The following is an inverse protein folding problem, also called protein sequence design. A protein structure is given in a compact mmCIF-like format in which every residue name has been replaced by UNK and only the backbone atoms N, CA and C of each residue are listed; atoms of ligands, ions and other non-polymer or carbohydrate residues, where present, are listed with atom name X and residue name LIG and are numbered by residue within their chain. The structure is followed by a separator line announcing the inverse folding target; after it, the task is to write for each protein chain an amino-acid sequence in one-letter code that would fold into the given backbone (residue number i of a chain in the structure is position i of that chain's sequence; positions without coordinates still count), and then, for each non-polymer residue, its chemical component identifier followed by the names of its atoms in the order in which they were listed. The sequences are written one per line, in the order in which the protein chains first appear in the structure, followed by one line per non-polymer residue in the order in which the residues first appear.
data_IF_139566777748
#
_entry.id   IF_139566777748
#
_cell.length_a   1.000
_cell.length_b   1.000
_cell.length_c   1.000
_cell.angle_alpha   90.00
_cell.angle_beta   90.00
_cell.angle_gamma   90.00
#
_symmetry.space_group_name_H-M   'P 1'
#
loop_
_entity.id
_entity.type
_entity.pdbx_description
1 polymer ?
#
# COMPACT_ATOMS: atom_id res chain seq x y z
N UNK A 1 41.27 -53.37 27.39
CA UNK A 1 40.69 -52.50 26.48
C UNK A 1 39.42 -52.66 27.45
N UNK A 2 39.13 -51.29 27.63
CA UNK A 2 38.09 -50.69 28.67
C UNK A 2 37.15 -49.88 27.27
N UNK A 3 35.97 -50.29 26.85
CA UNK A 3 34.83 -49.52 25.98
C UNK A 3 34.65 -48.38 26.83
N UNK A 4 34.14 -47.56 26.13
CA UNK A 4 33.78 -46.65 27.05
C UNK A 4 32.35 -45.78 25.97
N UNK A 5 31.51 -46.25 26.78
CA UNK A 5 30.38 -45.72 25.67
C UNK A 5 29.77 -44.28 25.62
N UNK A 6 30.07 -43.76 24.89
CA UNK A 6 29.09 -42.20 24.65
C UNK A 6 27.54 -42.50 24.94
N UNK A 7 27.15 -42.58 25.66
CA UNK A 7 25.62 -42.52 26.03
C UNK A 7 25.08 -40.74 25.19
N UNK A 8 24.47 -40.82 24.53
CA UNK A 8 24.40 -39.26 23.63
C UNK A 8 22.45 -38.96 24.25
N UNK A 9 23.09 -38.16 25.07
CA UNK A 9 21.26 -37.42 25.39
C UNK A 9 20.90 -37.03 24.68
N UNK A 10 20.20 -37.53 23.65
CA UNK A 10 19.06 -36.62 22.86
C UNK A 10 18.05 -35.55 23.86
N UNK A 11 18.08 -34.63 24.08
CA UNK A 11 17.13 -33.65 24.40
C UNK A 11 15.85 -33.39 23.83
N UNK A 12 14.83 -34.44 24.60
CA UNK A 12 13.85 -34.32 24.18
C UNK A 12 13.38 -32.75 24.16
N UNK A 13 12.95 -31.82 22.60
CA UNK A 13 12.67 -30.43 23.09
C UNK A 13 11.14 -31.42 23.13
N UNK A 14 10.49 -30.43 23.94
CA UNK A 14 8.84 -30.25 24.29
C UNK A 14 8.44 -29.62 22.97
N UNK A 15 7.17 -30.33 22.50
CA UNK A 15 7.09 -29.83 21.32
C UNK A 15 6.58 -28.03 21.26
N UNK A 16 7.10 -27.69 20.34
CA UNK A 16 6.79 -26.09 20.49
C UNK A 16 5.42 -25.99 20.32
N UNK A 17 4.89 -25.33 21.60
CA UNK A 17 3.33 -25.00 21.45
C UNK A 17 2.83 -24.09 20.29
N UNK A 18 2.23 -24.64 19.92
CA UNK A 18 1.78 -24.11 18.47
C UNK A 18 1.07 -22.72 18.55
N UNK A 19 1.82 -21.35 18.39
CA UNK A 19 0.98 -20.20 17.96
C UNK A 19 -0.49 -20.03 17.98
N UNK A 20 -1.08 -19.70 19.17
CA UNK A 20 -2.53 -19.55 18.64
C UNK A 20 -2.76 -18.23 17.68
N UNK A 21 -4.26 -17.68 17.26
CA UNK A 21 -4.89 -17.02 16.46
C UNK A 21 -4.77 -15.57 17.30
N UNK A 22 -4.77 -14.70 17.15
CA UNK A 22 -4.40 -13.28 18.48
C UNK A 22 -4.61 -12.33 17.29
N UNK A 23 -5.66 -11.05 17.95
CA UNK A 23 -6.23 -10.10 16.97
C UNK A 23 -5.29 -8.46 18.30
N UNK A 24 -4.50 -8.09 17.41
CA UNK A 24 -3.92 -6.86 18.41
C UNK A 24 -4.96 -5.94 17.55
N UNK A 25 -5.03 -4.90 18.63
CA UNK A 25 -6.10 -3.62 18.23
C UNK A 25 -5.33 -2.46 18.53
N UNK A 26 -5.36 -1.15 17.85
CA UNK A 26 -5.15 0.16 17.94
C UNK A 26 -3.62 0.65 18.68
N UNK A 27 -2.78 -0.73 17.71
CA UNK A 27 -0.96 -0.10 17.93
C UNK A 27 -0.72 1.13 17.49
N UNK A 28 -0.01 1.93 18.42
CA UNK A 28 0.39 2.88 17.63
C UNK A 28 1.78 2.50 16.36
N UNK A 29 1.97 2.63 15.65
CA UNK A 29 3.27 2.80 14.95
C UNK A 29 4.40 4.41 15.20
N UNK A 30 3.63 5.74 15.41
CA UNK A 30 3.58 6.99 15.36
C UNK A 30 3.28 7.63 16.69
N UNK A 31 3.75 8.82 16.53
CA UNK A 31 3.16 10.00 17.56
C UNK A 31 1.87 10.55 17.45
N UNK A 32 1.35 10.43 16.02
CA UNK A 32 0.47 10.62 15.45
C UNK A 32 -1.13 10.12 16.31
N UNK A 33 -2.16 10.20 16.40
CA UNK A 33 -3.42 9.53 16.16
C UNK A 33 -4.05 9.16 15.85
N UNK A 34 -3.55 9.50 14.07
CA UNK A 34 -3.76 8.30 13.28
C UNK A 34 -3.12 7.59 12.49
N UNK A 35 -2.10 7.44 13.21
CA UNK A 35 -0.77 6.57 13.21
C UNK A 35 -0.81 4.83 14.15
N UNK A 36 -1.89 4.38 13.42
CA UNK A 36 -2.41 3.46 14.32
C UNK A 36 -2.60 2.06 12.96
N UNK A 37 -2.57 0.81 13.96
CA UNK A 37 -2.64 -0.13 13.20
C UNK A 37 -3.41 -1.18 13.52
N UNK A 38 -4.50 -2.01 13.09
CA UNK A 38 -4.62 -3.47 13.77
C UNK A 38 -3.81 -4.74 13.29
N UNK A 39 -3.43 -5.58 14.07
CA UNK A 39 -2.95 -6.63 13.62
C UNK A 39 -3.63 -8.03 13.69
N UNK A 40 -3.52 -9.21 12.59
CA UNK A 40 -4.10 -10.32 12.47
C UNK A 40 -3.06 -11.06 12.63
N UNK A 41 -3.04 -11.81 13.76
CA UNK A 41 -1.91 -13.26 13.14
C UNK A 41 -2.54 -14.33 13.59
N UNK A 42 -2.19 -14.98 12.42
CA UNK A 42 -2.89 -16.60 12.16
C UNK A 42 -2.37 -17.82 13.18
N UNK A 43 -2.92 -18.74 13.56
CA UNK A 43 -2.96 -19.45 14.26
C UNK A 43 -1.54 -20.29 14.02
N UNK A 44 -1.20 -21.51 14.22
CA UNK A 44 0.14 -22.06 13.50
C UNK A 44 1.42 -21.36 13.03
N UNK A 45 1.44 -20.04 13.05
CA UNK A 45 2.15 -18.92 12.62
C UNK A 45 3.85 -19.20 13.09
N UNK A 46 4.99 -19.02 12.20
CA UNK A 46 5.96 -19.55 12.49
C UNK A 46 6.93 -18.26 11.82
N UNK A 47 8.05 -18.19 12.36
CA UNK A 47 8.98 -16.94 11.55
C UNK A 47 9.23 -17.17 10.06
N UNK A 48 8.30 -18.13 9.30
CA UNK A 48 8.04 -18.25 8.11
C UNK A 48 7.08 -17.43 7.65
N UNK A 49 6.09 -17.62 8.61
CA UNK A 49 4.77 -16.54 8.04
C UNK A 49 5.07 -15.33 7.34
N UNK A 50 4.58 -15.11 6.56
CA UNK A 50 4.43 -13.98 5.96
C UNK A 50 3.40 -12.43 6.39
N UNK A 51 3.93 -11.69 5.90
CA UNK A 51 2.88 -10.17 6.97
C UNK A 51 2.71 -9.53 5.32
N UNK A 52 1.34 -8.93 5.17
CA UNK A 52 0.36 -8.59 4.07
C UNK A 52 0.06 -7.08 4.78
N UNK A 53 0.11 -6.05 4.68
CA UNK A 53 0.36 -4.29 4.91
C UNK A 53 -0.87 -3.93 4.16
N UNK A 54 -2.09 -3.55 4.55
CA UNK A 54 -3.32 -3.22 3.76
C UNK A 54 -3.25 -1.78 4.19
N UNK A 55 -3.49 -0.65 3.03
CA UNK A 55 -3.43 0.83 2.96
C UNK A 55 -4.89 0.92 2.36
N UNK A 56 -5.22 1.68 3.43
CA UNK A 56 -6.64 2.05 2.83
C UNK A 56 -6.53 3.23 1.91
N UNK A 57 -7.79 3.47 0.87
CA UNK A 57 -8.37 4.09 0.08
C UNK A 57 -8.74 5.91 0.61
N UNK A 58 -8.98 7.01 0.09
CA UNK A 58 -9.64 7.90 0.29
C UNK A 58 -9.39 9.43 -0.13
N UNK A 59 -8.55 9.36 -1.28
CA UNK A 59 -7.86 10.60 -1.87
C UNK A 59 -6.71 11.12 -1.04
N UNK A 60 -5.92 10.51 -0.34
CA UNK A 60 -4.53 10.92 0.88
C UNK A 60 -5.65 11.72 1.60
N UNK A 61 -6.62 12.15 1.89
CA UNK A 61 -7.51 12.98 2.56
C UNK A 61 -8.48 12.47 3.80
N UNK A 62 -8.98 11.03 3.68
CA UNK A 62 -9.99 10.53 4.75
C UNK A 62 -9.56 9.25 4.52
N UNK A 63 -10.55 8.32 5.14
CA UNK A 63 -10.42 6.72 5.52
C UNK A 63 -9.42 6.59 6.51
N UNK A 64 -9.91 4.78 6.71
CA UNK A 64 -9.13 4.98 8.19
C UNK A 64 -8.72 2.89 7.62
N UNK A 65 -8.43 2.51 8.38
CA UNK A 65 -7.71 1.02 8.43
C UNK A 65 -9.06 -0.04 8.87
N UNK A 66 -9.99 0.92 9.20
CA UNK A 66 -11.70 -0.07 9.07
C UNK A 66 -12.56 -0.38 7.82
N UNK A 67 -12.23 0.70 6.45
CA UNK A 67 -12.81 0.49 5.36
C UNK A 67 -11.97 -1.48 4.66
N UNK A 68 -11.13 -1.66 5.33
CA UNK A 68 -10.68 -2.94 4.68
C UNK A 68 -10.96 -4.34 5.89
N UNK A 69 -12.04 -3.76 6.81
CA UNK A 69 -12.68 -4.65 8.25
C UNK A 69 -13.61 -6.05 7.08
N UNK A 70 -14.24 -5.33 6.39
CA UNK A 70 -15.00 -6.16 5.50
C UNK A 70 -14.66 -7.24 4.44
N UNK A 71 -13.43 -6.77 3.85
CA UNK A 71 -12.74 -7.64 3.28
C UNK A 71 -11.65 -8.71 3.91
N UNK A 72 -11.32 -8.30 5.03
CA UNK A 72 -9.88 -8.94 5.83
C UNK A 72 -10.30 -10.52 5.71
N UNK A 73 -11.34 -11.18 5.71
CA UNK A 73 -11.75 -12.65 5.85
C UNK A 73 -11.23 -12.99 4.65
N UNK A 74 -10.89 -12.67 3.41
CA UNK A 74 -10.12 -13.07 2.29
C UNK A 74 -8.96 -12.94 2.01
N UNK A 75 -8.34 -12.16 2.96
CA UNK A 75 -6.78 -12.53 3.15
C UNK A 75 -6.53 -13.50 4.18
N UNK A 76 -7.14 -13.35 5.41
CA UNK A 76 -7.00 -14.20 6.64
C UNK A 76 -6.82 -15.37 6.30
N UNK A 77 -7.57 -15.78 5.30
CA UNK A 77 -7.79 -17.58 4.60
C UNK A 77 -6.81 -18.15 4.07
N UNK A 78 -5.28 -16.98 3.85
CA UNK A 78 -4.46 -17.49 3.23
C UNK A 78 -3.29 -17.80 4.23
N UNK A 79 -3.32 -17.88 5.22
CA UNK A 79 -2.31 -18.11 6.49
C UNK A 79 -1.43 -16.65 5.84
N UNK A 80 -1.63 -15.60 6.22
CA UNK A 80 -0.51 -14.59 6.78
C UNK A 80 -0.64 -13.63 7.74
N UNK A 81 -0.03 -13.08 8.51
CA UNK A 81 -0.11 -11.85 9.30
C UNK A 81 -0.61 -10.82 8.43
N UNK A 82 -1.63 -10.35 8.81
CA UNK A 82 -2.44 -9.20 8.09
C UNK A 82 -2.25 -7.83 9.45
N UNK A 83 -2.18 -6.78 8.45
CA UNK A 83 -1.86 -5.52 9.09
C UNK A 83 -2.25 -4.59 8.40
N UNK A 84 -3.25 -3.78 8.87
CA UNK A 84 -4.48 -3.03 8.64
C UNK A 84 -4.02 -1.72 9.57
N UNK A 85 -3.85 -0.27 8.23
CA UNK A 85 -2.91 0.67 8.90
C UNK A 85 -3.73 1.28 8.44
N UNK A 86 -3.81 2.50 9.50
CA UNK A 86 -4.01 4.36 8.97
C UNK A 86 -3.13 5.17 8.96
N UNK A 87 -3.26 6.09 8.30
CA UNK A 87 -1.92 7.06 8.44
C UNK A 87 -2.34 8.14 8.55
N UNK A 88 -1.20 9.58 8.35
CA UNK A 88 -2.08 11.06 8.61
C UNK A 88 -2.59 11.08 7.20
N UNK A 89 -3.70 12.21 7.62
CA UNK A 89 -4.53 12.52 6.61
C UNK A 89 -3.86 14.13 6.64
N UNK A 90 -4.24 14.65 4.90
CA UNK A 90 -3.85 15.52 4.15
C UNK A 90 -4.72 16.26 5.08
N UNK A 91 -5.39 17.58 5.26
CA UNK A 91 -6.45 18.52 5.95
C UNK A 91 -7.50 18.77 5.13
N UNK A 92 -8.24 18.95 4.84
CA UNK A 92 -9.67 19.18 4.54
C UNK A 92 -10.19 19.71 4.65
N UNK A 93 -10.25 20.69 5.36
CA UNK A 93 -10.50 22.30 6.66
C UNK A 93 -10.84 23.21 5.02
N UNK A 94 -12.19 23.35 4.89
CA UNK A 94 -12.70 24.58 3.60
C UNK A 94 -12.13 23.79 2.27
N UNK A 95 -11.92 22.87 1.92
CA UNK A 95 -11.50 22.15 0.18
C UNK A 95 -12.75 21.98 -0.22
N UNK A 96 -13.75 21.72 0.35
CA UNK A 96 -15.05 21.18 -0.77
C UNK A 96 -16.52 22.53 -0.78
N UNK A 97 -15.30 23.47 -0.28
CA UNK A 97 -16.63 24.82 -0.75
C UNK A 97 -16.74 24.80 -2.26
N UNK A 98 -17.29 25.72 -2.32
CA UNK A 98 -17.67 26.31 -3.80
C UNK A 98 -16.30 26.89 -4.62
N UNK A 99 -15.70 27.99 -3.33
CA UNK A 99 -14.88 28.96 -3.60
C UNK A 99 -14.11 27.96 -2.79
N UNK A 100 -13.17 27.31 -3.22
CA UNK A 100 -12.11 26.25 -1.77
C UNK A 100 -11.17 27.44 -1.36
N UNK A 101 -10.85 27.23 0.40
CA UNK A 101 -10.25 28.42 1.22
C UNK A 101 -8.64 27.53 0.87
N UNK A 102 -7.61 28.70 0.49
CA UNK A 102 -6.63 28.42 0.21
C UNK A 102 -5.53 28.04 1.45
N UNK A 103 -5.34 26.72 1.61
CA UNK A 103 -4.37 26.45 3.27
C UNK A 103 -3.47 25.63 2.68
N UNK A 104 -2.48 25.91 3.57
CA UNK A 104 -1.37 24.45 3.49
C UNK A 104 -1.90 23.57 4.37
N UNK A 105 -1.25 22.50 4.00
CA UNK A 105 -1.58 21.26 4.88
C UNK A 105 -0.39 20.74 5.43
N UNK A 106 -0.23 20.74 7.14
CA UNK A 106 1.21 19.72 7.77
C UNK A 106 1.35 18.73 7.13
N UNK A 107 0.50 18.20 6.34
CA UNK A 107 0.66 16.82 6.36
C UNK A 107 0.56 16.63 4.94
N UNK A 108 1.56 16.44 4.19
CA UNK A 108 1.20 15.73 2.51
C UNK A 108 1.46 14.46 1.79
N UNK A 109 1.51 14.20 0.57
CA UNK A 109 1.67 13.04 0.56
C UNK A 109 2.90 12.42 0.46
N UNK A 110 4.21 12.94 0.36
CA UNK A 110 5.36 12.63 1.25
C UNK A 110 5.86 12.17 2.64
N UNK A 111 4.79 12.77 3.01
CA UNK A 111 4.71 12.47 4.73
C UNK A 111 3.82 11.13 4.59
N UNK A 112 2.66 10.79 4.42
CA UNK A 112 1.95 9.74 4.29
C UNK A 112 3.44 8.91 3.28
N UNK A 113 3.94 8.98 2.54
CA UNK A 113 5.13 8.15 2.23
C UNK A 113 5.99 7.40 2.91
N UNK A 114 6.42 8.52 4.11
CA UNK A 114 6.91 8.42 5.68
C UNK A 114 6.15 7.47 6.61
N UNK A 115 5.53 7.76 6.64
CA UNK A 115 4.11 7.33 7.22
C UNK A 115 4.38 5.37 6.83
N UNK A 116 3.90 5.19 5.50
CA UNK A 116 4.50 3.78 5.12
C UNK A 116 5.77 2.99 5.08
N UNK A 117 7.13 4.20 5.57
CA UNK A 117 7.97 3.58 5.84
C UNK A 117 8.24 3.25 7.55
N UNK A 118 7.44 4.36 8.33
CA UNK A 118 7.76 3.67 9.62
C UNK A 118 6.89 2.58 10.06
N UNK A 119 5.34 2.20 9.18
CA UNK A 119 4.65 0.91 9.24
C UNK A 119 5.53 -0.33 9.04
N UNK A 120 6.39 0.23 7.88
CA UNK A 120 7.25 -0.91 7.59
C UNK A 120 8.16 -1.79 8.49
N UNK A 121 8.99 -0.29 8.99
CA UNK A 121 9.69 -0.90 10.19
C UNK A 121 8.98 -0.95 11.59
N UNK A 122 8.34 -0.87 11.53
CA UNK A 122 7.90 -1.49 12.97
C UNK A 122 7.02 -2.75 12.84
N UNK A 123 6.94 -2.77 12.12
CA UNK A 123 6.53 -4.78 11.69
C UNK A 123 8.26 -5.67 11.67
N UNK A 124 8.72 -4.57 11.00
CA UNK A 124 9.74 -5.48 10.77
C UNK A 124 10.12 -5.62 12.61
N UNK A 125 10.53 -4.43 13.64
CA UNK A 125 10.96 -4.59 14.41
C UNK A 125 10.20 -5.73 15.66
N UNK A 126 8.56 -5.55 15.34
CA UNK A 126 7.44 -6.73 16.02
C UNK A 126 7.08 -7.71 15.83
N UNK A 127 8.36 -8.21 14.47
CA UNK A 127 8.15 -9.39 13.72
C UNK A 127 8.73 -10.73 14.79
N UNK A 128 9.44 -10.58 15.52
CA UNK A 128 10.15 -12.11 16.76
C UNK A 128 8.99 -11.95 17.76
N UNK A 129 8.35 -10.88 18.11
CA UNK A 129 7.43 -10.97 19.02
C UNK A 129 5.56 -11.50 18.49
N UNK A 130 5.88 -10.65 17.23
CA UNK A 130 4.35 -11.51 16.75
C UNK A 130 4.50 -13.05 16.28
N UNK A 131 6.30 -13.71 15.58
CA UNK A 131 6.33 -15.08 15.54
C UNK A 131 6.10 -14.93 13.67
N UNK A 132 6.61 -13.91 13.21
CA UNK A 132 6.13 -14.32 11.81
C UNK A 132 7.49 -13.70 11.07
N UNK A 133 7.86 -13.36 9.95
CA UNK A 133 8.76 -13.34 8.93
C UNK A 133 9.14 -11.82 9.21
N UNK A 134 10.37 -11.32 9.06
CA UNK A 134 11.09 -9.80 9.15
C UNK A 134 11.04 -9.69 7.47
N UNK A 135 11.19 -10.28 6.79
CA UNK A 135 12.18 -10.45 5.10
C UNK A 135 10.63 -10.78 4.38
N UNK A 136 9.46 -11.44 4.58
CA UNK A 136 8.67 -11.75 3.53
C UNK A 136 7.36 -10.70 3.95
N UNK A 137 7.38 -9.50 3.64
CA UNK A 137 6.51 -8.38 3.62
C UNK A 137 5.91 -7.83 2.68
N UNK A 138 4.48 -7.75 2.10
CA UNK A 138 3.75 -7.31 1.18
C UNK A 138 3.11 -5.96 1.64
N UNK A 139 2.62 -5.18 0.26
CA UNK A 139 1.89 -4.70 0.54
C UNK A 139 0.75 -4.36 -0.60
N UNK A 140 -0.51 -4.11 -0.10
CA UNK A 140 -1.28 -3.55 -1.33
C UNK A 140 -2.18 -3.14 -0.94
N UNK A 141 -2.69 -1.79 -1.53
CA UNK A 141 -3.68 -0.35 -1.33
C UNK A 141 -3.96 -0.29 -2.06
N UNK A 142 -5.52 0.18 -1.83
CA UNK A 142 -6.28 0.37 -2.67
C UNK A 142 -6.81 2.30 -2.85
N UNK A 143 -6.99 2.44 -3.87
CA UNK A 143 -7.31 3.84 -4.57
C UNK A 143 -5.91 4.63 -3.71
N UNK A 144 -6.13 5.60 -3.07
CA UNK A 144 -4.84 6.62 -2.51
C UNK A 144 -4.15 5.50 -1.79
N UNK A 145 -4.22 4.65 -1.34
CA UNK A 145 -3.03 3.75 -0.58
C UNK A 145 -2.57 3.01 -1.80
N UNK A 146 -3.41 2.62 -2.67
CA UNK A 146 -2.25 1.91 -4.13
C UNK A 146 -0.95 2.86 -4.28
N UNK A 147 -1.42 4.11 -4.99
CA UNK A 147 -0.55 5.04 -4.95
C UNK A 147 0.74 5.55 -3.71
N UNK A 148 0.30 5.42 -2.40
CA UNK A 148 1.12 5.44 -1.26
C UNK A 148 2.13 4.21 -1.87
N UNK A 149 0.97 3.25 -1.50
CA UNK A 149 2.52 1.31 -1.37
C UNK A 149 3.38 1.52 -2.96
N UNK A 150 2.86 1.99 -3.90
CA UNK A 150 3.97 2.21 -5.17
C UNK A 150 4.93 3.21 -4.79
N UNK A 151 4.27 4.40 -4.36
CA UNK A 151 5.12 5.58 -4.01
C UNK A 151 6.47 4.97 -3.15
N UNK A 152 6.04 4.08 -1.91
CA UNK A 152 7.20 3.72 -0.90
C UNK A 152 8.02 2.70 -1.79
N UNK A 153 7.33 1.51 -2.86
CA UNK A 153 7.82 0.85 -3.08
C UNK A 153 9.36 1.08 -3.79
N UNK A 154 9.34 2.49 -4.81
CA UNK A 154 10.61 2.76 -4.83
C UNK A 154 10.95 3.82 -4.46
N UNK A 155 10.70 4.48 -3.13
CA UNK A 155 11.66 5.13 -2.09
C UNK A 155 12.88 4.43 -1.45
N UNK A 156 13.86 5.23 -1.23
CA UNK A 156 15.15 5.07 -0.81
C UNK A 156 15.20 3.87 0.30
N UNK A 157 14.17 4.05 1.13
CA UNK A 157 13.86 3.98 1.98
C UNK A 157 13.49 2.43 2.43
N UNK A 158 12.23 2.30 0.82
CA UNK A 158 12.65 0.65 0.74
C UNK A 158 13.87 -0.23 0.23
N UNK A 159 15.09 -0.71 1.13
CA UNK A 159 16.00 -1.26 1.05
C UNK A 159 15.80 -2.65 0.46
N UNK A 160 14.90 -3.28 0.24
CA UNK A 160 14.44 -4.35 0.09
C UNK A 160 13.73 -5.21 1.09
N UNK A 161 13.18 -4.01 2.18
CA UNK A 161 12.16 -4.54 2.96
C UNK A 161 11.20 -5.46 2.51
N UNK A 162 10.22 -4.35 1.27
CA UNK A 162 8.95 -4.66 0.80
C UNK A 162 9.22 -6.06 -0.28
N UNK A 163 8.94 -6.82 -0.22
CA UNK A 163 8.90 -7.93 -1.25
C UNK A 163 8.16 -7.71 -2.64
N UNK A 164 7.12 -7.77 -2.29
CA UNK A 164 6.24 -7.52 -3.23
C UNK A 164 5.01 -6.37 -2.67
N UNK A 165 4.38 -5.76 -4.35
CA UNK A 165 3.48 -4.70 -3.66
C UNK A 165 1.76 -4.65 -4.87
N UNK A 166 0.76 -4.68 -4.41
CA UNK A 166 -0.42 -4.72 -5.12
C UNK A 166 -1.04 -3.64 -4.99
N UNK A 167 -1.48 -2.86 -6.24
CA UNK A 167 -1.87 -1.73 -6.42
C UNK A 167 -3.43 -1.77 -6.90
N UNK A 168 -4.24 -1.51 -6.19
CA UNK A 168 -5.81 -1.44 -6.42
C UNK A 168 -6.29 -0.60 -6.72
N UNK A 169 -6.47 0.17 -7.96
CA UNK A 169 -7.23 1.36 -8.40
C UNK A 169 -6.39 2.65 -8.02
N UNK A 170 -5.07 2.50 -8.23
CA UNK A 170 -4.66 3.65 -7.43
C UNK A 170 -4.24 4.19 -8.34
N UNK A 171 -4.33 5.98 -8.18
CA UNK A 171 -3.23 7.11 -8.91
C UNK A 171 -2.22 6.29 -9.19
N UNK A 172 -1.87 6.90 -10.68
CA UNK A 172 -0.47 6.20 -11.00
C UNK A 172 0.37 7.81 -11.43
N UNK A 173 -0.65 8.87 -11.94
CA UNK A 173 0.10 10.06 -12.50
C UNK A 173 -1.05 11.03 -12.28
N UNK A 174 -0.38 11.94 -11.26
CA UNK A 174 -0.93 12.92 -10.61
C UNK A 174 -0.43 14.27 -11.01
N UNK A 175 -0.04 14.47 -12.36
CA UNK A 175 0.89 15.73 -13.44
C UNK A 175 -0.52 15.94 -14.24
N UNK A 176 -0.46 17.12 -13.87
CA UNK A 176 -2.04 17.81 -14.60
C UNK A 176 -1.14 18.53 -15.99
N UNK A 177 -0.62 19.08 -15.59
CA UNK A 177 0.04 20.43 -16.91
C UNK A 177 0.08 20.11 -18.41
N UNK A 178 0.43 18.88 -18.48
CA UNK A 178 0.72 18.49 -19.41
C UNK A 178 -1.05 17.83 -20.27
N UNK A 179 -1.53 18.15 -19.38
CA UNK A 179 -3.26 18.02 -19.87
C UNK A 179 -3.78 19.36 -20.95
N UNK A 180 -4.62 19.33 -22.01
CA UNK A 180 -5.21 20.12 -22.71
C UNK A 180 -6.44 20.96 -21.41
N UNK A 181 -5.95 22.53 -21.12
CA UNK A 181 -7.41 22.77 -20.95
C UNK A 181 -6.97 22.90 -19.42
N UNK A 182 -6.09 22.57 -18.48
CA UNK A 182 -5.55 22.17 -17.61
C UNK A 182 -5.81 23.47 -16.60
N UNK A 183 -5.54 24.93 -17.04
CA UNK A 183 -6.19 26.12 -16.73
C UNK A 183 -7.34 26.17 -16.40
N UNK A 184 -8.36 25.38 -17.14
CA UNK A 184 -10.05 25.32 -16.63
C UNK A 184 -10.32 24.02 -15.78
N UNK A 185 -9.26 23.73 -14.81
CA UNK A 185 -10.18 22.88 -14.08
C UNK A 185 -10.57 23.48 -12.65
N UNK A 186 -11.93 22.46 -12.23
CA UNK A 186 -12.14 23.48 -10.68
C UNK A 186 -11.54 23.91 -9.86
N UNK A 187 -11.50 24.85 -9.23
CA UNK A 187 -10.80 25.38 -7.70
C UNK A 187 -10.20 24.35 -7.40
N UNK A 188 -11.77 23.47 -6.68
CA UNK A 188 -11.00 22.05 -5.89
C UNK A 188 -9.49 20.70 -6.24
N UNK A 189 -9.75 21.20 -7.74
CA UNK A 189 -8.40 20.16 -7.77
C UNK A 189 -6.75 21.08 -7.49
N UNK A 190 -7.20 22.87 -8.08
CA UNK A 190 -5.75 23.13 -7.64
C UNK A 190 -5.51 22.92 -6.43
N UNK A 191 -6.50 23.22 -5.16
CA UNK A 191 -6.03 23.18 -4.02
C UNK A 191 -5.94 22.15 -3.70
N UNK A 192 -6.46 21.51 -3.74
CA UNK A 192 -6.51 19.85 -3.25
C UNK A 192 -4.65 19.43 -3.84
N UNK A 193 -4.31 19.97 -5.08
CA UNK A 193 -2.92 19.38 -5.95
C UNK A 193 -2.00 20.57 -5.07
N UNK A 194 -2.18 21.34 -4.40
CA UNK A 194 -1.46 22.37 -3.64
C UNK A 194 -1.14 22.06 -2.06
N UNK A 195 -2.07 21.34 -1.62
CA UNK A 195 -2.39 20.51 0.08
C UNK A 195 -1.45 19.52 -0.41
N UNK A 196 -1.40 18.60 -1.51
CA UNK A 196 -1.04 17.30 -1.60
C UNK A 196 0.52 17.34 -1.52
N UNK A 197 1.41 18.54 -2.39
CA UNK A 197 2.83 18.63 -2.39
C UNK A 197 2.86 19.84 -2.29
N UNK A 198 2.59 21.17 -1.38
CA UNK A 198 2.90 21.82 -0.92
C UNK A 198 3.28 23.19 -2.04
N UNK A 199 2.93 23.04 -3.32
CA UNK A 199 3.20 24.00 -4.37
C UNK A 199 1.81 24.03 -5.14
N UNK A 200 1.86 24.99 -6.44
CA UNK A 200 0.65 25.40 -6.89
C UNK A 200 0.73 24.11 -7.91
N UNK A 201 -0.06 24.19 -8.88
CA UNK A 201 -0.67 23.63 -9.83
C UNK A 201 0.08 24.13 -10.82
N UNK A 202 1.63 23.88 -11.51
CA UNK A 202 2.20 25.00 -12.57
C UNK A 202 2.97 23.93 -13.06
N UNK A 203 3.27 24.89 -14.47
CA UNK A 203 4.84 24.30 -15.46
C UNK A 203 5.75 23.94 -14.51
N UNK A 204 6.20 25.02 -13.61
CA UNK A 204 7.28 25.17 -13.12
C UNK A 204 7.68 24.58 -11.69
N UNK A 205 6.03 23.81 -11.02
CA UNK A 205 6.07 22.85 -10.11
C UNK A 205 5.92 21.48 -10.50
N UNK A 206 5.85 21.27 -12.23
CA UNK A 206 5.66 19.54 -12.50
C UNK A 206 6.27 18.48 -11.81
N UNK A 207 8.07 19.02 -11.23
CA UNK A 207 8.81 17.95 -10.50
C UNK A 207 8.03 17.89 -9.60
N UNK A 208 7.20 18.35 -8.73
CA UNK A 208 6.78 18.04 -7.11
C UNK A 208 5.60 17.05 -7.60
N UNK A 209 4.85 17.03 -8.52
CA UNK A 209 3.96 16.26 -8.91
C UNK A 209 4.22 14.65 -9.16
N UNK A 210 5.43 14.59 -10.15
CA UNK A 210 5.80 13.90 -10.74
C UNK A 210 6.94 12.95 -9.48
N UNK A 211 6.98 13.66 -8.26
CA UNK A 211 7.68 12.82 -7.43
C UNK A 211 6.60 12.11 -6.31
N UNK A 212 5.32 12.66 -6.57
CA UNK A 212 4.15 11.83 -6.05
C UNK A 212 3.70 11.17 -7.18
N UNK A 213 4.32 10.63 -8.01
CA UNK A 213 3.21 10.18 -9.27
C UNK A 213 4.06 8.10 -9.39
N UNK A 214 3.50 7.27 -9.64
CA UNK A 214 4.26 6.24 -9.37
C UNK A 214 4.89 5.52 -10.75
N UNK A 215 4.27 6.80 -12.02
CA UNK A 215 4.49 6.27 -12.76
C UNK A 215 6.41 7.07 -13.58
N UNK A 216 6.54 7.86 -12.64
CA UNK A 216 7.67 8.84 -12.69
C UNK A 216 8.83 8.41 -11.22
N UNK A 217 8.22 7.83 -10.34
CA UNK A 217 9.23 7.71 -8.84
C UNK A 217 9.87 6.12 -9.38
N UNK A 218 9.54 4.91 -10.35
CA UNK A 218 9.13 3.76 -10.75
C UNK A 218 10.65 3.64 -11.59
N UNK A 219 11.53 3.22 -10.76
CA UNK A 219 13.39 3.43 -10.87
C UNK A 219 13.74 1.72 -11.29
N UNK A 220 15.18 1.58 -11.99
CA UNK A 220 15.42 0.26 -11.89
C UNK A 220 16.21 -0.13 -10.80
N UNK A 221 16.50 0.85 -9.76
CA UNK A 221 17.61 0.18 -8.26
C UNK A 221 16.60 -0.72 -7.26
N UNK A 222 15.08 -0.47 -7.81
CA UNK A 222 14.28 -0.73 -6.65
C UNK A 222 13.49 -2.05 -7.45
N UNK A 223 13.59 -3.19 -8.12
CA UNK A 223 12.70 -4.33 -8.55
C UNK A 223 11.71 -4.84 -7.86
N UNK A 224 10.87 -4.11 -7.16
CA UNK A 224 9.93 -4.42 -6.36
C UNK A 224 8.77 -5.27 -7.53
N UNK A 225 8.70 -6.40 -7.27
CA UNK A 225 7.62 -6.93 -7.83
C UNK A 225 5.79 -5.94 -8.32
N UNK A 226 5.37 -5.90 -9.04
CA UNK A 226 3.95 -4.76 -8.52
C UNK A 226 2.95 -5.84 -9.66
N UNK A 227 2.10 -5.83 -9.13
CA UNK A 227 0.35 -6.26 -9.42
C UNK A 227 -0.22 -4.60 -9.07
N UNK A 228 -1.04 -5.06 -10.24
CA UNK A 228 -1.87 -3.45 -10.80
C UNK A 228 -3.34 -4.45 -10.79
N UNK A 229 -4.23 -4.20 -10.32
CA UNK A 229 -5.77 -4.25 -10.66
C UNK A 229 -6.52 -3.08 -10.75
N UNK A 230 -7.15 -2.93 -12.38
CA UNK A 230 -7.68 -1.82 -12.68
C UNK A 230 -9.23 -2.33 -12.55
N UNK A 231 -10.06 -1.68 -11.78
CA UNK A 231 -11.18 -1.81 -12.43
C UNK A 231 -11.95 -1.03 -13.90
N UNK A 232 -12.57 -1.78 -15.01
CA UNK A 232 -12.94 -1.19 -15.82
C UNK A 232 -14.11 -0.25 -15.98
N UNK A 233 -14.38 0.31 -14.84
CA UNK A 233 -15.08 1.57 -14.82
C UNK A 233 -14.73 2.46 -13.54
N UNK A 234 -12.96 2.74 -13.98
CA UNK A 234 -12.58 3.38 -12.74
C UNK A 234 -12.72 5.22 -12.68
N UNK A 235 -13.52 5.28 -12.50
CA UNK A 235 -13.88 6.72 -12.12
C UNK A 235 -14.04 7.05 -10.69
N UNK A 236 -13.58 8.43 -10.57
CA UNK A 236 -12.96 8.70 -9.55
C UNK A 236 -13.49 10.24 -8.99
N UNK A 237 -14.70 11.01 -9.26
CA UNK A 237 -14.88 12.18 -9.29
C UNK A 237 -14.40 12.85 -10.85
N UNK A 238 -13.76 14.27 -10.89
CA UNK A 238 -13.32 14.69 -12.11
C UNK A 238 -11.82 14.72 -11.84
N UNK A 239 -11.40 13.38 -11.23
CA UNK A 239 -9.63 13.19 -11.22
C UNK A 239 -9.79 12.27 -12.73
N UNK A 240 -8.60 13.58 -12.77
CA UNK A 240 -7.79 13.11 -14.55
C UNK A 240 -6.79 11.72 -14.62
N UNK A 241 -6.65 11.22 -15.48
CA UNK A 241 -5.49 10.35 -15.76
C UNK A 241 -5.84 8.81 -14.65
N UNK A 242 -7.22 8.60 -14.88
CA UNK A 242 -7.61 7.15 -13.86
C UNK A 242 -7.78 6.07 -14.73
N UNK A 243 -7.97 6.66 -16.05
CA UNK A 243 -8.10 5.18 -17.45
C UNK A 243 -7.45 4.11 -17.85
N UNK A 244 -7.26 3.72 -18.14
CA UNK A 244 -6.12 2.53 -18.86
C UNK A 244 -5.15 2.94 -19.40
N UNK A 245 -5.09 3.81 -20.32
CA UNK A 245 -4.03 4.67 -20.75
C UNK A 245 -2.97 4.72 -20.00
N UNK A 246 -3.70 5.29 -18.65
CA UNK A 246 -2.24 5.57 -17.27
C UNK A 246 -1.23 4.08 -17.20
N UNK A 247 -2.50 3.43 -16.63
CA UNK A 247 -2.20 1.46 -16.41
C UNK A 247 -1.19 1.03 -17.27
N UNK A 248 -1.63 1.10 -18.54
CA UNK A 248 -0.36 0.69 -19.90
C UNK A 248 0.49 1.41 -19.81
N UNK A 249 0.79 3.03 -19.29
CA UNK A 249 1.85 3.44 -19.05
C UNK A 249 2.66 3.04 -18.47
N UNK A 250 2.42 2.63 -16.88
CA UNK A 250 3.17 2.71 -16.39
C UNK A 250 3.75 0.71 -16.39
N UNK A 251 2.59 -0.02 -16.68
CA UNK A 251 3.61 -1.36 -16.94
C UNK A 251 4.33 -1.21 -18.29
N UNK A 252 4.33 -0.04 -19.41
CA UNK A 252 5.27 -0.09 -19.87
C UNK A 252 6.62 0.14 -19.53
N UNK A 253 6.28 1.37 -18.39
CA UNK A 253 7.56 1.91 -17.80
C UNK A 253 7.95 0.60 -16.72
N UNK A 254 7.27 -0.42 -16.52
CA UNK A 254 8.04 -1.36 -15.41
C UNK A 254 8.41 -2.21 -16.26
N UNK A 255 7.99 -2.39 -17.42
CA UNK A 255 8.78 -3.49 -18.35
C UNK A 255 10.45 -2.84 -18.57
N UNK A 256 10.14 -1.64 -19.34
CA UNK A 256 11.47 -0.93 -19.33
C UNK A 256 12.70 -0.52 -18.43
N UNK A 257 12.41 -0.83 -17.31
CA UNK A 257 12.58 -0.82 -15.78
C UNK A 257 13.24 -2.00 -15.43
N UNK A 258 13.05 -3.45 -16.20
CA UNK A 258 13.15 -4.62 -15.83
C UNK A 258 12.01 -5.15 -14.75
N UNK A 259 11.50 -4.28 -13.84
CA UNK A 259 10.16 -4.62 -13.10
C UNK A 259 9.61 -6.01 -13.30
N UNK A 260 9.67 -6.70 -12.74
CA UNK A 260 8.40 -7.95 -12.36
C UNK A 260 7.16 -7.59 -12.21
N UNK A 261 6.11 -7.41 -13.03
CA UNK A 261 4.73 -6.69 -13.27
C UNK A 261 4.00 -7.59 -13.73
N UNK A 262 2.44 -7.43 -13.37
CA UNK A 262 1.09 -7.83 -13.62
C UNK A 262 0.23 -7.22 -13.47
N UNK A 263 -0.63 -6.97 -14.75
CA UNK A 263 -2.00 -5.92 -14.74
C UNK A 263 -2.76 -7.14 -14.84
N UNK A 264 -4.01 -6.34 -14.56
CA UNK A 264 -5.47 -7.63 -14.47
C UNK A 264 -6.26 -6.59 -13.81
N UNK A 265 -7.05 -6.83 -14.92
CA UNK A 265 -8.99 -6.02 -15.34
C UNK A 265 -9.50 -6.53 -14.82
N UNK A 266 -10.41 -6.15 -13.87
CA UNK A 266 -11.79 -6.35 -13.43
C UNK A 266 -12.95 -5.25 -14.27
N UNK A 267 -13.20 -6.90 -15.00
CA UNK A 267 -14.54 -6.54 -15.73
C UNK A 267 -15.75 -6.11 -15.24
N UNK A 268 -16.41 -5.01 -15.44
CA UNK A 268 -17.69 -4.48 -14.72
C UNK A 268 -17.54 -4.07 -13.59
N UNK A 269 -16.14 -3.24 -12.83
CA UNK A 269 -15.93 -3.47 -11.44
C UNK A 269 -16.46 -1.61 -11.76
N UNK A 270 -16.64 -1.22 -10.63
CA UNK A 270 -16.35 -0.02 -10.25
C UNK A 270 -15.17 0.61 -9.48
N UNK A 271 -14.69 1.44 -9.35
CA UNK A 271 -13.76 2.32 -8.38
C UNK A 271 -13.38 1.43 -7.04
N UNK A 272 -14.50 1.16 -6.35
CA UNK A 272 -14.51 0.47 -5.05
C UNK A 272 -14.36 -0.91 -5.21
N UNK A 273 -14.91 -1.77 -6.46
CA UNK A 273 -15.06 -3.14 -6.57
C UNK A 273 -15.97 -3.74 -5.74
N UNK A 274 -17.30 -2.85 -5.74
CA UNK A 274 -18.32 -2.85 -4.99
C UNK A 274 -19.57 -4.13 -5.38
N UNK A 275 -19.29 -4.27 -6.97
CA UNK A 275 -20.12 -5.23 -7.17
C UNK A 275 -19.80 -6.51 -6.26
N UNK A 276 -21.05 -7.91 -6.24
CA UNK A 276 -20.80 -8.97 -6.05
C UNK A 276 -19.65 -9.67 -6.56
N UNK A 277 -18.72 -10.68 -6.04
CA UNK A 277 -17.45 -11.31 -6.47
C UNK A 277 -16.03 -10.47 -6.78
N UNK A 278 -16.61 -9.27 -7.00
CA UNK A 278 -15.27 -8.19 -7.34
C UNK A 278 -13.72 -8.36 -6.50
N UNK A 279 -14.23 -7.91 -4.90
CA UNK A 279 -13.52 -7.86 -3.73
C UNK A 279 -13.23 -9.45 -3.41
N UNK A 280 -13.94 -10.54 -3.80
CA UNK A 280 -13.01 -11.68 -3.60
C UNK A 280 -12.12 -11.86 -4.85
N UNK A 281 -12.30 -11.61 -5.47
CA UNK A 281 -11.59 -11.46 -7.09
C UNK A 281 -10.54 -11.09 -6.78
N UNK A 282 -10.22 -9.58 -6.52
CA UNK A 282 -9.13 -8.74 -5.91
C UNK A 282 -8.47 -9.49 -5.33
N UNK A 283 -8.74 -10.07 -3.72
CA UNK A 283 -8.11 -10.84 -3.30
C UNK A 283 -7.51 -12.13 -3.50
N UNK A 284 -8.31 -12.74 -4.33
CA UNK A 284 -7.30 -13.98 -4.80
C UNK A 284 -6.38 -13.44 -6.12
N UNK A 285 -6.44 -12.56 -6.67
CA UNK A 285 -5.20 -12.41 -7.50
C UNK A 285 -4.20 -11.76 -6.44
N UNK A 286 -4.44 -10.58 -5.72
CA UNK A 286 -3.84 -9.71 -4.69
C UNK A 286 -2.66 -11.34 -3.63
N UNK A 287 -3.21 -12.10 -3.15
CA UNK A 287 -3.08 -13.61 -2.91
C UNK A 287 -1.93 -14.45 -3.74
N UNK A 288 -2.60 -14.89 -5.01
CA UNK A 288 -2.06 -15.33 -6.07
C UNK A 288 -0.43 -14.67 -6.42
N UNK A 289 -0.73 -13.34 -6.28
CA UNK A 289 0.52 -12.61 -6.56
C UNK A 289 1.56 -12.30 -5.79
N UNK A 290 1.04 -12.40 -4.13
CA UNK A 290 1.99 -12.20 -3.48
C UNK A 290 2.85 -14.12 -2.39
N UNK A 291 2.20 -14.74 -2.66
CA UNK A 291 2.13 -16.48 -3.13
C UNK A 291 3.67 -17.05 -3.81
N UNK A 292 3.82 -16.01 -4.88
CA UNK A 292 4.86 -16.26 -5.95
C UNK A 292 5.31 -15.46 -5.76
N UNK A 293 5.96 -13.82 -4.88
CA UNK A 293 6.84 -13.17 -4.76
C UNK A 293 6.86 -12.93 -3.27
N UNK A 294 6.62 -13.52 -2.88
CA UNK A 294 7.16 -13.42 -0.95
C UNK A 294 7.59 -15.17 -0.38
#
# INVERSE_FOLDING_TARGET
MLLIGFSSCKKDRAPEQAAEEKVLKDLSYGPDPKQKMDVYLPANRSTQTGVIILVHGGGFVAGDRSDFTATLDNFKSKNYAIVNVSYRLIDTTGLLRENPIHKESAVKVKDQVSDMAAIVDYVIAQSSNWVVSSSRIGMAGHSAGGSLVLLYAYDMRNTGKVKAVANLAGALDITFTDLPLWQLFPPVIYEAGYRFTGYEIAVSNESQYKAISALYVANSDRKVPTLNIFPERNVVGDLPKQGISTYNAFTARLNQLGVPNKFVQIDGADHGFGQPGNQERVALETMTYFNANL
#
